data_IF_861131845933
#
_entry.id   IF_861131845933
#
_cell.length_a   1.000
_cell.length_b   1.000
_cell.length_c   1.000
_cell.angle_alpha   90.00
_cell.angle_beta   90.00
_cell.angle_gamma   90.00
#
_symmetry.space_group_name_H-M   'P 1'
#
loop_
_entity.id
_entity.type
_entity.pdbx_description
1 polymer ?
#
# COMPACT_ATOMS: atom_id res chain seq x y z
N UNK A 1 21.65 -0.15 12.41
CA UNK A 1 20.71 -0.57 11.25
C UNK A 1 21.44 0.42 10.25
N UNK A 2 22.67 0.68 10.29
CA UNK A 2 23.27 1.44 9.37
C UNK A 2 23.86 0.41 7.71
N UNK A 3 23.95 -0.63 7.87
CA UNK A 3 23.66 -1.36 6.87
C UNK A 3 22.64 -2.45 5.96
N UNK A 4 21.53 -2.18 6.68
CA UNK A 4 20.04 -2.96 6.18
C UNK A 4 19.87 -2.26 4.87
N UNK A 5 19.42 -3.38 3.90
CA UNK A 5 18.78 -3.57 3.01
C UNK A 5 17.33 -2.31 3.49
N UNK A 6 16.69 -1.85 2.08
CA UNK A 6 15.35 -1.27 2.69
C UNK A 6 14.09 -2.20 3.38
N UNK A 7 13.81 -3.05 3.20
CA UNK A 7 12.98 -3.99 3.83
C UNK A 7 13.61 -4.12 5.27
N UNK A 8 14.42 -4.00 5.44
CA UNK A 8 15.23 -4.16 7.00
C UNK A 8 15.02 -2.81 7.53
N UNK A 9 15.18 -1.75 6.96
CA UNK A 9 15.20 -0.79 7.71
C UNK A 9 13.53 -0.31 7.71
N UNK A 10 13.04 -0.62 6.31
CA UNK A 10 11.39 -0.41 7.22
C UNK A 10 10.21 -0.97 7.86
N UNK A 11 11.56 -2.46 8.14
CA UNK A 11 10.63 -3.02 9.29
C UNK A 11 11.41 -2.19 10.83
N UNK A 12 12.04 -1.65 10.66
CA UNK A 12 12.55 -1.29 12.32
C UNK A 12 11.91 0.25 12.33
N UNK A 13 11.53 0.75 11.42
CA UNK A 13 10.70 1.78 11.33
C UNK A 13 9.37 2.06 11.90
N UNK A 14 9.12 0.51 10.93
CA UNK A 14 7.40 -0.46 11.68
C UNK A 14 7.39 -0.15 13.06
N UNK A 15 8.61 -0.82 13.63
CA UNK A 15 8.80 -1.49 14.90
C UNK A 15 8.84 -0.04 15.89
N UNK A 16 9.59 1.00 15.57
CA UNK A 16 9.58 1.87 16.32
C UNK A 16 8.08 2.69 16.40
N UNK A 17 7.43 2.53 15.78
CA UNK A 17 6.20 3.11 15.46
C UNK A 17 5.31 2.39 16.69
N UNK A 18 5.22 1.40 16.46
CA UNK A 18 4.32 0.00 16.98
C UNK A 18 4.69 0.22 18.58
N UNK A 19 6.39 0.79 19.30
CA UNK A 19 6.53 0.64 20.40
C UNK A 19 5.70 1.92 21.18
N UNK A 20 5.15 2.96 20.27
CA UNK A 20 4.16 4.09 21.11
C UNK A 20 2.86 3.56 20.98
N UNK A 21 2.52 2.23 20.71
CA UNK A 21 1.33 1.76 21.24
C UNK A 21 0.06 2.58 20.10
N UNK A 22 0.07 2.74 19.00
CA UNK A 22 -0.56 3.79 18.36
C UNK A 22 -2.19 3.04 17.66
N UNK A 23 -3.19 3.53 17.84
CA UNK A 23 -4.03 3.23 17.08
C UNK A 23 -4.25 3.40 16.12
N UNK A 24 -3.51 4.14 15.35
CA UNK A 24 -3.46 4.66 13.88
C UNK A 24 -2.59 4.58 13.80
N UNK A 25 -1.87 3.60 12.30
CA UNK A 25 -0.70 4.22 12.00
C UNK A 25 -0.09 4.27 10.27
N UNK A 26 -0.07 5.51 9.76
CA UNK A 26 0.77 6.21 8.99
C UNK A 26 1.62 5.61 8.19
N UNK A 27 1.37 4.70 7.05
CA UNK A 27 2.80 4.35 6.24
C UNK A 27 2.77 5.35 4.72
N UNK A 28 3.64 5.78 4.42
CA UNK A 28 3.84 6.65 3.72
C UNK A 28 4.84 6.06 2.45
N UNK A 29 4.38 5.32 1.56
CA UNK A 29 5.17 5.15 0.41
C UNK A 29 5.71 4.13 0.81
N UNK A 30 5.99 3.42 1.79
CA UNK A 30 6.42 1.98 2.50
C UNK A 30 7.14 0.65 1.76
N UNK A 31 6.72 1.11 0.28
CA UNK A 31 7.50 -0.16 -0.61
C UNK A 31 8.16 0.57 -1.30
N UNK A 32 8.75 1.86 -1.45
CA UNK A 32 9.52 3.02 -1.95
C UNK A 32 10.85 1.94 -2.34
N UNK A 33 11.66 1.74 -2.96
CA UNK A 33 12.69 1.28 -3.40
C UNK A 33 12.73 -0.28 -3.17
N UNK A 34 11.61 -0.86 -3.34
CA UNK A 34 11.67 -2.72 -2.81
C UNK A 34 11.63 -3.00 -4.22
N UNK A 35 11.56 -4.18 -4.24
CA UNK A 35 11.46 -5.75 -5.00
C UNK A 35 10.47 -6.16 -4.89
N UNK A 36 10.10 -7.26 -5.94
CA UNK A 36 8.96 -7.49 -5.80
C UNK A 36 8.63 -8.50 -4.34
N UNK A 37 9.67 -8.89 -4.48
CA UNK A 37 9.84 -9.91 -2.82
C UNK A 37 9.54 -9.49 -1.97
N UNK A 38 10.28 -8.18 -1.82
CA UNK A 38 10.55 -7.11 -0.52
C UNK A 38 9.05 -6.82 -0.04
N UNK A 39 8.80 -6.43 -1.38
CA UNK A 39 7.29 -5.98 -1.37
C UNK A 39 5.77 -6.88 -0.66
N UNK A 40 6.20 -8.19 -1.49
CA UNK A 40 5.49 -9.04 -0.56
C UNK A 40 5.35 -9.17 0.67
N UNK A 41 6.57 -9.45 1.27
CA UNK A 41 7.14 -9.35 2.81
C UNK A 41 6.64 -8.40 3.66
N UNK A 42 6.62 -7.36 2.51
CA UNK A 42 6.00 -6.28 3.21
C UNK A 42 4.56 -6.16 3.55
N UNK A 43 3.66 -6.31 2.49
CA UNK A 43 2.46 -6.92 2.41
C UNK A 43 1.86 -7.53 3.53
N UNK A 44 2.67 -8.95 3.91
CA UNK A 44 2.70 -10.03 4.55
C UNK A 44 2.73 -9.00 6.48
N UNK A 45 3.48 -8.56 6.28
CA UNK A 45 3.95 -7.64 7.56
C UNK A 45 2.96 -6.78 8.13
N UNK A 46 2.20 -5.44 7.23
CA UNK A 46 1.64 -5.03 7.66
C UNK A 46 0.37 -5.97 7.72
N UNK A 47 -0.64 -6.83 6.90
CA UNK A 47 -1.50 -7.53 7.62
C UNK A 47 -1.50 -8.51 8.60
N UNK A 48 -0.54 -8.97 9.10
CA UNK A 48 -0.20 -9.23 10.32
C UNK A 48 -0.23 -8.61 11.55
N UNK A 49 0.60 -7.27 11.23
CA UNK A 49 0.60 -6.53 12.46
C UNK A 49 -1.02 -5.65 12.78
N UNK A 50 -1.37 -5.37 11.69
CA UNK A 50 -2.98 -4.93 11.47
C UNK A 50 -4.01 -6.09 12.46
N UNK A 51 -3.49 -7.13 12.18
CA UNK A 51 -4.52 -7.96 12.97
C UNK A 51 -4.13 -7.97 14.34
N UNK A 52 -2.86 -8.46 14.59
CA UNK A 52 -2.02 -8.62 16.17
C UNK A 52 -2.55 -7.49 16.74
N UNK A 53 -2.58 -6.30 16.59
CA UNK A 53 -2.32 -4.73 17.15
C UNK A 53 -3.71 -4.88 17.32
N UNK A 54 -4.37 -5.03 16.21
CA UNK A 54 -5.95 -3.87 16.38
C UNK A 54 -5.48 -2.96 15.78
N UNK A 55 -4.73 -2.33 14.80
CA UNK A 55 -4.94 -0.77 14.23
C UNK A 55 -5.51 -0.88 13.28
N UNK A 56 -5.60 0.62 12.87
CA UNK A 56 -6.14 1.36 12.07
C UNK A 56 -4.97 1.53 11.01
N UNK A 57 -4.74 1.63 9.47
CA UNK A 57 -3.34 2.11 9.40
C UNK A 57 -3.97 2.92 7.79
N UNK A 58 -3.23 3.74 7.52
CA UNK A 58 -3.40 4.56 6.84
C UNK A 58 -2.42 4.36 5.85
N UNK A 59 -2.67 4.08 4.43
CA UNK A 59 -1.34 3.89 3.73
C UNK A 59 -1.69 4.73 2.44
N UNK A 60 -0.53 5.41 1.88
CA UNK A 60 -0.29 6.25 0.68
C UNK A 60 0.79 5.44 0.09
N UNK A 61 0.09 5.06 -1.58
CA UNK A 61 0.67 4.07 -2.26
C UNK A 61 0.55 4.57 -3.63
N UNK A 62 1.45 4.27 -4.33
CA UNK A 62 1.29 4.25 -5.83
C UNK A 62 1.40 2.58 -6.01
N UNK A 63 1.54 2.02 -5.42
CA UNK A 63 2.07 0.14 -6.34
C UNK A 63 0.62 -0.33 -5.89
N UNK A 64 -0.24 -0.74 -7.58
CA UNK A 64 -1.43 -0.77 -7.42
C UNK A 64 -1.53 -2.40 -6.84
N UNK A 65 -0.63 -3.24 -7.11
CA UNK A 65 -0.80 -4.65 -6.71
C UNK A 65 -0.55 -4.39 -4.41
N UNK A 66 0.27 -3.68 -4.08
CA UNK A 66 0.50 -3.52 -3.00
C UNK A 66 -1.30 -2.94 -1.92
N UNK A 67 -1.61 -1.85 -3.32
CA UNK A 67 -3.25 -1.58 -2.47
C UNK A 67 -4.24 -2.44 -2.62
N UNK A 68 -4.13 -2.90 -3.63
CA UNK A 68 -5.47 -3.95 -4.47
C UNK A 68 -5.31 -5.43 -3.35
N UNK A 69 -4.28 -5.42 -2.85
CA UNK A 69 -3.98 -6.76 -1.82
C UNK A 69 -3.92 -6.65 -0.83
N UNK A 70 -3.98 -5.29 -0.07
CA UNK A 70 -4.18 -5.54 1.09
C UNK A 70 -5.15 -4.44 1.81
N UNK A 71 -5.47 -3.47 1.00
CA UNK A 71 -6.34 -2.26 1.27
C UNK A 71 -7.72 -2.92 1.31
N UNK A 72 -8.73 -2.47 2.44
CA UNK A 72 -10.18 -2.77 3.02
C UNK A 72 -11.05 -1.86 1.94
N UNK A 73 -10.45 -0.56 2.16
CA UNK A 73 -10.74 0.48 1.18
C UNK A 73 -10.18 1.69 0.93
N UNK A 74 -10.42 1.96 -0.42
CA UNK A 74 -9.46 2.61 -1.30
C UNK A 74 -9.84 4.28 -1.82
N UNK A 75 -8.93 5.33 -1.21
CA UNK A 75 -9.68 6.44 -1.57
C UNK A 75 -8.57 6.66 -3.23
N UNK A 76 -8.93 6.93 -4.49
CA UNK A 76 -7.99 7.28 -5.52
C UNK A 76 -7.98 9.05 -6.04
N UNK A 77 -7.00 9.40 -6.00
CA UNK A 77 -6.24 11.00 -6.14
C UNK A 77 -5.57 10.87 -7.32
N UNK A 78 -6.27 11.85 -7.85
CA UNK A 78 -5.39 12.08 -9.12
C UNK A 78 -5.39 13.88 -9.49
N UNK A 79 -3.98 14.27 -9.70
CA UNK A 79 -3.83 15.49 -9.86
C UNK A 79 -4.48 15.79 -8.45
N UNK A 80 -4.06 15.73 -7.30
CA UNK A 80 -4.73 16.10 -6.09
C UNK A 80 -6.53 16.21 -5.93
N UNK A 81 -6.80 15.86 -6.81
CA UNK A 81 -8.53 15.24 -6.54
C UNK A 81 -9.31 14.38 -6.26
N UNK A 82 -10.06 14.14 -5.57
CA UNK A 82 -10.58 12.31 -5.36
C UNK A 82 -11.19 12.43 -6.45
N UNK A 83 -10.98 11.14 -6.74
CA UNK A 83 -11.95 10.58 -8.39
C UNK A 83 -12.81 9.72 -8.09
N UNK A 84 -12.28 8.49 -6.97
CA UNK A 84 -12.99 7.78 -6.27
C UNK A 84 -12.22 7.02 -5.57
N UNK A 85 -13.78 6.15 -4.80
CA UNK A 85 -13.51 5.71 -3.62
C UNK A 85 -14.14 4.35 -3.52
N UNK A 86 -14.12 3.65 -2.72
CA UNK A 86 -14.65 2.14 -2.29
C UNK A 86 -14.04 0.92 -2.24
N UNK A 87 -14.32 0.05 -2.11
CA UNK A 87 -13.50 -1.65 -1.89
C UNK A 87 -12.36 -1.80 -3.19
N UNK A 88 -11.38 -2.44 -2.96
CA UNK A 88 -10.40 -2.95 -4.39
C UNK A 88 -11.48 -3.35 -5.46
N UNK A 89 -12.38 -4.07 -5.17
CA UNK A 89 -13.12 -4.47 -6.37
C UNK A 89 -13.79 -3.40 -7.03
N UNK A 90 -14.28 -2.31 -6.16
CA UNK A 90 -15.04 -1.32 -6.81
C UNK A 90 -14.49 -0.56 -7.74
N UNK A 91 -12.91 -0.55 -6.91
CA UNK A 91 -12.13 0.23 -7.63
C UNK A 91 -11.42 0.13 -8.81
N UNK A 92 -11.35 -1.44 -9.01
CA UNK A 92 -10.70 -2.01 -10.31
C UNK A 92 -11.62 -1.41 -11.45
N UNK A 93 -12.67 -1.87 -10.66
CA UNK A 93 -13.55 -1.47 -12.39
C UNK A 93 -14.04 -0.13 -13.00
N UNK A 94 -13.66 0.97 -11.94
CA UNK A 94 -13.93 2.20 -11.62
C UNK A 94 -13.14 2.60 -13.13
N UNK A 95 -14.15 3.19 -14.08
CA UNK A 95 -13.21 3.61 -15.33
C UNK A 95 -12.69 5.50 -15.08
N UNK A 96 -12.54 5.95 -14.35
CA UNK A 96 -11.82 7.17 -14.21
C UNK A 96 -10.59 6.67 -13.64
N UNK A 97 -10.23 5.39 -12.94
CA UNK A 97 -9.59 4.93 -12.45
C UNK A 97 -8.58 3.81 -13.23
N UNK A 98 -9.39 3.45 -14.03
CA UNK A 98 -8.49 2.45 -15.42
C UNK A 98 -7.63 3.63 -16.14
N UNK A 99 -8.43 4.26 -16.35
CA UNK A 99 -7.80 5.40 -17.36
C UNK A 99 -6.34 5.96 -16.82
N UNK A 100 -6.58 6.55 -15.24
CA UNK A 100 -5.56 6.94 -14.69
C UNK A 100 -4.29 6.37 -14.41
N UNK A 101 -4.30 5.25 -13.92
CA UNK A 101 -3.75 4.29 -13.41
C UNK A 101 -3.34 3.13 -13.81
N UNK A 102 -4.53 2.28 -14.09
CA UNK A 102 -4.52 0.88 -14.66
C UNK A 102 -4.66 0.37 -16.19
N UNK A 103 -5.25 1.84 -16.78
CA UNK A 103 -5.13 1.31 -18.35
C UNK A 103 -3.72 0.82 -18.89
N UNK A 104 -2.52 1.12 -18.66
CA UNK A 104 -1.16 0.41 -18.99
C UNK A 104 -0.77 -0.78 -18.72
N UNK A 105 -1.37 -1.39 -17.25
CA UNK A 105 -1.48 -2.64 -17.25
C UNK A 105 -2.35 -3.58 -17.96
N UNK A 106 -3.33 -2.98 -17.88
CA UNK A 106 -4.30 -3.75 -19.33
C UNK A 106 -3.86 -3.91 -20.26
N UNK A 107 -3.30 -2.51 -20.54
CA UNK A 107 -2.45 -2.31 -22.16
C UNK A 107 -1.71 -3.78 -22.33
N UNK A 108 -0.35 -3.94 -21.13
CA UNK A 108 0.51 -4.43 -21.09
C UNK A 108 -0.18 -6.37 -21.36
N UNK A 109 -1.37 -6.66 -20.60
CA UNK A 109 -2.00 -8.05 -20.63
C UNK A 109 -2.26 -8.28 -21.20
N UNK A 110 -2.76 -7.34 -22.93
CA UNK A 110 -3.14 -7.89 -23.89
C UNK A 110 -2.19 -7.55 -24.83
N UNK A 111 -1.33 -7.55 -24.31
CA UNK A 111 -0.02 -7.45 -25.61
C UNK A 111 0.53 -8.56 -25.35
#
# INVERSE_FOLDING_TARGET
AKNLPYGGQRRLEIARALAADPKLLLLDEPAAGMNPQETKELMELIAFIREKFNLTILLIEHDMKLVMGICERILVLDHGQLIAHGSPEEIRKHPKVIEAYLGEEVGEEHA
#
